data_IF_199840747835
#
_entry.id   IF_199840747835
#
_cell.length_a   1.000
_cell.length_b   1.000
_cell.length_c   1.000
_cell.angle_alpha   90.00
_cell.angle_beta   90.00
_cell.angle_gamma   90.00
#
_symmetry.space_group_name_H-M   'P 1'
#
loop_
_entity.id
_entity.type
_entity.pdbx_description
1 polymer ?
#
# COMPACT_ATOMS: atom_id res chain seq x y z
N UNK A 1 59.77 -12.22 -73.61
CA UNK A 1 58.48 -12.51 -72.86
C UNK A 1 58.54 -11.51 -71.52
N UNK A 2 57.36 -11.12 -71.40
CA UNK A 2 56.96 -10.19 -70.43
C UNK A 2 56.56 -11.16 -68.99
N UNK A 3 57.10 -11.17 -68.19
CA UNK A 3 56.99 -11.31 -66.53
C UNK A 3 55.59 -11.15 -66.05
N UNK A 4 54.24 -11.27 -66.07
CA UNK A 4 53.20 -10.54 -65.46
C UNK A 4 53.03 -10.79 -63.80
N UNK A 5 53.71 -10.42 -63.08
CA UNK A 5 53.28 -11.22 -61.53
C UNK A 5 51.85 -10.72 -60.70
N UNK A 6 50.87 -11.71 -60.49
CA UNK A 6 49.84 -12.03 -59.96
C UNK A 6 49.67 -11.26 -59.00
N UNK A 7 49.18 -10.22 -58.69
CA UNK A 7 48.89 -9.97 -56.93
C UNK A 7 47.55 -10.67 -56.32
N UNK A 8 47.57 -11.70 -55.72
CA UNK A 8 46.38 -11.80 -54.93
C UNK A 8 45.96 -10.67 -54.08
N UNK A 9 45.04 -10.18 -54.16
CA UNK A 9 44.47 -9.57 -52.82
C UNK A 9 43.35 -10.19 -52.12
N UNK A 10 44.28 -10.40 -50.73
CA UNK A 10 43.80 -11.24 -49.44
C UNK A 10 42.84 -10.34 -49.16
N UNK A 11 41.58 -10.34 -48.63
CA UNK A 11 40.38 -9.89 -47.96
C UNK A 11 41.28 -9.79 -47.00
N UNK A 12 41.28 -8.22 -46.23
CA UNK A 12 41.27 -7.65 -44.91
C UNK A 12 40.42 -8.38 -44.08
N UNK A 13 39.77 -9.75 -43.72
CA UNK A 13 38.25 -9.86 -42.87
C UNK A 13 38.82 -8.50 -41.23
N UNK A 14 37.87 -7.88 -41.65
CA UNK A 14 37.57 -6.84 -40.31
C UNK A 14 37.21 -8.06 -39.27
N UNK A 15 37.78 -8.55 -38.38
CA UNK A 15 37.18 -8.57 -37.20
C UNK A 15 36.48 -7.89 -36.50
N UNK A 16 35.24 -7.81 -36.40
CA UNK A 16 34.86 -6.77 -35.75
C UNK A 16 34.27 -7.39 -34.30
N UNK A 17 35.20 -7.27 -33.12
CA UNK A 17 35.09 -7.34 -31.68
C UNK A 17 33.84 -7.49 -31.24
N UNK A 18 32.77 -8.02 -31.36
CA UNK A 18 31.13 -7.65 -30.72
C UNK A 18 31.84 -7.44 -29.68
N UNK A 19 31.89 -5.93 -29.34
CA UNK A 19 31.86 -5.41 -27.81
C UNK A 19 30.71 -6.16 -27.35
N UNK A 20 30.33 -6.39 -26.04
CA UNK A 20 29.33 -6.98 -25.38
C UNK A 20 28.18 -6.21 -24.86
N UNK A 21 26.71 -7.01 -25.63
CA UNK A 21 25.94 -6.03 -25.39
C UNK A 21 25.88 -5.77 -23.89
N UNK A 22 26.21 -4.13 -23.79
CA UNK A 22 25.71 -3.67 -22.30
C UNK A 22 24.25 -3.66 -22.11
N UNK A 23 23.38 -4.16 -21.81
CA UNK A 23 22.06 -3.62 -21.44
C UNK A 23 21.70 -2.23 -21.71
N UNK A 24 20.81 -1.54 -22.99
CA UNK A 24 21.21 -0.63 -22.93
C UNK A 24 20.05 0.01 -21.78
N UNK A 25 20.75 1.36 -21.70
CA UNK A 25 19.69 2.23 -20.48
C UNK A 25 18.93 2.51 -21.03
N UNK A 26 17.63 2.23 -19.63
CA UNK A 26 16.21 3.21 -20.37
C UNK A 26 16.34 4.56 -20.06
N UNK A 27 15.46 5.33 -21.45
CA UNK A 27 15.79 6.64 -20.75
C UNK A 27 14.44 6.38 -19.52
N UNK A 28 14.68 8.03 -19.11
CA UNK A 28 13.41 8.37 -17.84
C UNK A 28 11.91 7.88 -18.10
N UNK A 29 11.55 7.98 -19.24
CA UNK A 29 10.21 7.39 -19.64
C UNK A 29 9.99 6.32 -19.48
N UNK A 30 10.76 5.41 -20.02
CA UNK A 30 10.58 4.42 -20.06
C UNK A 30 10.65 2.88 -18.71
N UNK A 31 11.57 3.89 -17.98
CA UNK A 31 12.02 3.48 -16.41
C UNK A 31 10.39 4.20 -15.96
N UNK A 32 9.96 4.89 -16.17
CA UNK A 32 8.91 5.75 -15.55
C UNK A 32 7.50 4.45 -15.73
N UNK A 33 7.34 4.50 -17.26
CA UNK A 33 6.58 3.35 -17.77
C UNK A 33 6.48 2.03 -17.31
N UNK A 34 7.65 1.55 -17.01
CA UNK A 34 8.25 0.40 -16.59
C UNK A 34 7.60 0.30 -15.15
N UNK A 35 7.72 0.88 -13.75
CA UNK A 35 7.35 0.50 -12.78
C UNK A 35 6.64 1.55 -12.14
N UNK A 36 6.17 2.32 -12.58
CA UNK A 36 5.14 2.99 -11.71
C UNK A 36 3.76 2.06 -11.46
N UNK A 37 4.16 1.09 -12.41
CA UNK A 37 2.36 0.49 -12.06
C UNK A 37 2.83 -0.50 -10.92
N UNK A 38 3.87 -0.46 -10.12
CA UNK A 38 4.12 -0.93 -9.05
C UNK A 38 4.63 -0.18 -7.91
N UNK A 39 4.18 1.08 -8.02
CA UNK A 39 4.48 2.13 -6.73
C UNK A 39 2.94 2.70 -6.21
N UNK A 40 2.42 2.65 -5.07
CA UNK A 40 1.73 2.97 -4.65
C UNK A 40 1.52 4.31 -3.83
N UNK A 41 0.51 4.92 -3.24
CA UNK A 41 0.02 6.00 -1.93
C UNK A 41 -0.61 5.21 -1.00
N UNK A 42 0.20 5.67 0.35
CA UNK A 42 0.21 5.12 1.28
C UNK A 42 -0.65 6.33 2.08
N UNK A 43 -2.13 6.17 2.92
CA UNK A 43 -2.54 6.58 3.25
C UNK A 43 -2.74 6.51 4.71
N UNK A 44 -1.95 7.27 6.08
CA UNK A 44 -2.24 7.22 7.04
C UNK A 44 -3.23 8.06 7.73
N UNK A 45 -4.36 7.31 8.21
CA UNK A 45 -5.45 8.10 8.55
C UNK A 45 -5.85 8.16 9.91
N UNK A 46 -5.93 9.20 10.55
CA UNK A 46 -6.84 8.96 12.06
C UNK A 46 -8.07 9.65 12.02
N UNK A 47 -8.65 8.13 13.03
CA UNK A 47 -10.21 7.81 12.89
C UNK A 47 -10.76 8.35 14.45
N UNK A 48 -11.06 9.97 14.80
CA UNK A 48 -10.92 10.27 16.01
C UNK A 48 -12.61 10.24 16.14
N UNK A 49 -12.79 9.39 17.42
CA UNK A 49 -14.14 9.54 17.52
C UNK A 49 -14.79 10.58 17.66
N UNK A 50 -15.93 10.87 16.91
CA UNK A 50 -16.79 11.81 16.74
C UNK A 50 -15.97 12.90 15.30
N UNK A 51 -14.93 12.71 14.59
CA UNK A 51 -14.24 13.75 13.77
C UNK A 51 -14.08 13.43 12.43
N UNK A 52 -14.59 13.81 11.49
CA UNK A 52 -14.25 13.56 10.35
C UNK A 52 -12.80 12.65 9.65
N UNK A 53 -12.57 11.89 8.86
CA UNK A 53 -11.30 11.32 9.19
C UNK A 53 -10.36 12.34 8.59
N UNK A 54 -8.91 12.42 9.64
CA UNK A 54 -8.20 13.32 9.35
C UNK A 54 -6.76 12.15 8.93
N UNK A 55 -6.37 13.16 7.54
CA UNK A 55 -4.91 12.52 6.99
C UNK A 55 -4.01 12.55 7.88
N UNK A 56 -3.12 12.25 8.60
CA UNK A 56 -2.51 11.79 9.26
C UNK A 56 -1.00 12.03 8.86
N UNK A 57 -0.49 11.48 8.08
CA UNK A 57 0.53 11.29 7.08
C UNK A 57 0.22 10.17 5.20
N UNK A 58 0.74 11.30 4.73
CA UNK A 58 0.94 10.57 3.75
C UNK A 58 2.05 9.77 3.10
N UNK A 59 2.49 9.07 2.23
CA UNK A 59 3.30 8.65 1.73
C UNK A 59 3.67 7.63 0.75
N UNK A 60 4.84 7.17 -0.03
CA UNK A 60 4.52 6.24 -1.36
C UNK A 60 4.73 4.23 -0.49
N UNK A 61 4.80 3.85 -1.32
CA UNK A 61 5.23 2.62 -1.79
C UNK A 61 5.47 1.90 -2.52
N UNK A 62 6.15 0.61 -2.33
CA UNK A 62 6.69 0.31 -3.75
C UNK A 62 6.31 -1.54 -3.26
N UNK A 63 5.46 -1.60 -4.45
CA UNK A 63 5.25 -3.47 -4.42
C UNK A 63 6.63 -4.05 -4.89
N UNK A 64 7.21 -5.15 -4.17
CA UNK A 64 7.95 -5.91 -4.03
C UNK A 64 7.73 -7.54 -4.20
N UNK A 65 8.06 -8.10 -4.97
CA UNK A 65 8.22 -9.48 -4.87
C UNK A 65 7.80 -10.44 -3.05
N UNK A 66 7.18 -11.34 -3.55
CA UNK A 66 6.44 -11.41 -2.52
C UNK A 66 5.79 -13.24 -2.80
N UNK A 67 6.30 -13.85 -1.32
CA UNK A 67 5.64 -15.48 -1.44
C UNK A 67 4.41 -15.51 -0.63
N UNK A 68 3.56 -14.46 -0.24
CA UNK A 68 2.43 -14.26 -0.19
C UNK A 68 1.16 -15.12 -1.51
N UNK A 69 0.43 -15.73 -1.30
CA UNK A 69 -0.40 -16.14 -2.14
C UNK A 69 -1.69 -14.83 -1.99
N UNK A 70 -2.08 -14.25 -1.06
CA UNK A 70 -3.21 -13.40 -1.36
C UNK A 70 -2.73 -12.14 -0.38
N UNK A 71 -2.51 -11.40 -1.51
CA UNK A 71 -2.54 -9.77 -1.75
C UNK A 71 -0.84 -9.21 -2.31
N UNK A 72 -0.63 -8.13 -2.17
CA UNK A 72 0.27 -7.37 -2.75
C UNK A 72 1.73 -6.62 -1.39
N UNK A 73 2.96 -7.40 -1.47
CA UNK A 73 4.20 -6.82 -0.09
C UNK A 73 4.29 -5.32 -0.85
N UNK A 74 3.78 -4.69 0.27
CA UNK A 74 4.49 -3.06 -0.22
C UNK A 74 5.52 -2.95 0.50
N UNK A 75 6.82 -2.58 0.15
CA UNK A 75 8.35 -1.88 1.10
C UNK A 75 7.57 -0.15 1.16
N UNK A 76 7.92 0.02 2.13
CA UNK A 76 7.78 1.68 2.67
C UNK A 76 8.30 1.93 4.01
N UNK A 77 8.11 3.40 4.26
CA UNK A 77 9.12 3.75 5.40
C UNK A 77 8.06 3.22 7.33
N UNK A 78 8.90 3.51 7.99
CA UNK A 78 8.40 3.12 9.27
C UNK A 78 7.91 4.16 9.78
N UNK A 79 8.44 5.57 9.49
CA UNK A 79 7.92 6.19 10.27
C UNK A 79 6.27 7.02 9.53
N UNK A 80 6.48 6.54 8.72
CA UNK A 80 4.95 6.58 7.59
C UNK A 80 4.29 5.66 8.78
N UNK A 81 4.42 4.45 8.54
CA UNK A 81 3.60 3.38 8.79
C UNK A 81 3.34 3.32 10.75
N UNK A 82 4.34 4.06 11.38
CA UNK A 82 4.29 4.31 13.29
C UNK A 82 3.33 5.07 13.16
N UNK A 83 2.65 6.22 12.34
CA UNK A 83 1.25 6.81 12.62
C UNK A 83 0.27 6.46 12.95
N UNK A 84 -0.04 4.96 12.21
CA UNK A 84 -1.31 4.42 12.52
C UNK A 84 -1.44 3.28 14.02
N UNK A 85 -2.11 3.78 14.94
CA UNK A 85 -2.34 3.01 16.00
C UNK A 85 -2.67 1.81 16.01
N UNK A 86 -3.21 1.44 15.10
CA UNK A 86 -4.09 0.65 14.49
C UNK A 86 -3.36 -0.46 13.14
N UNK A 87 -2.52 -0.20 12.68
CA UNK A 87 -1.74 -1.33 12.07
C UNK A 87 -2.53 -1.53 10.59
N UNK A 88 -3.41 -0.31 10.34
CA UNK A 88 -4.41 -0.69 9.16
C UNK A 88 -4.06 1.00 8.46
N UNK A 89 -3.94 0.44 6.48
CA UNK A 89 -3.45 1.49 5.97
C UNK A 89 -4.50 1.65 4.61
N UNK A 90 -4.41 2.65 4.17
CA UNK A 90 -5.62 3.04 2.98
C UNK A 90 -4.91 3.10 1.71
N UNK A 91 -4.34 2.42 0.61
CA UNK A 91 -3.20 2.05 -0.01
C UNK A 91 -4.27 2.16 -1.24
N UNK A 92 -3.32 3.40 -1.87
CA UNK A 92 -4.24 3.84 -3.66
C UNK A 92 -3.40 3.34 -4.59
N UNK A 93 -3.54 3.01 -5.62
CA UNK A 93 -3.00 2.53 -6.71
C UNK A 93 -3.93 3.10 -8.30
N UNK A 94 -3.60 4.10 -8.89
CA UNK A 94 -4.79 4.72 -9.34
C UNK A 94 -5.82 5.25 -9.08
N UNK A 95 -7.05 4.85 -9.67
CA UNK A 95 -8.15 4.74 -9.17
C UNK A 95 -8.91 3.44 -8.28
N UNK A 96 -7.66 2.68 -8.13
CA UNK A 96 -8.16 1.56 -7.18
C UNK A 96 -7.66 1.83 -5.69
N UNK A 97 -8.40 1.62 -4.66
CA UNK A 97 -8.14 1.43 -3.29
C UNK A 97 -8.36 -0.16 -3.00
N UNK A 98 -7.03 -0.03 -2.01
CA UNK A 98 -6.82 -1.23 -1.10
C UNK A 98 -6.60 -0.90 0.18
N UNK A 99 -6.66 -2.29 0.90
CA UNK A 99 -6.53 -1.76 2.44
C UNK A 99 -5.08 -2.78 2.71
N UNK A 100 -4.32 -2.22 3.63
CA UNK A 100 -2.73 -2.42 3.68
C UNK A 100 -2.67 -2.71 5.56
N UNK A 101 -1.69 -4.27 5.95
CA UNK A 101 -2.04 -4.28 7.23
C UNK A 101 -0.29 -4.59 7.19
N UNK A 102 -0.10 -4.40 8.31
CA UNK A 102 1.47 -4.50 9.06
C UNK A 102 1.82 -5.86 8.76
N UNK A 103 3.04 -6.22 8.18
CA UNK A 103 3.46 -7.49 7.70
C UNK A 103 4.93 -7.47 8.41
N UNK A 104 5.44 -6.43 8.29
CA UNK A 104 7.70 -6.49 9.00
C UNK A 104 7.33 -5.49 9.19
N UNK A 105 8.54 -5.21 9.84
CA UNK A 105 9.01 -3.58 10.65
C UNK A 105 10.57 -3.73 11.27
N UNK A 106 11.40 -2.83 10.53
CA UNK A 106 12.70 -2.79 10.90
C UNK A 106 12.86 -1.27 11.14
N UNK A 107 12.19 -0.94 12.64
CA UNK A 107 12.71 0.66 12.60
C UNK A 107 14.06 1.13 13.05
N UNK A 108 15.12 0.28 12.74
CA UNK A 108 16.20 1.21 13.12
C UNK A 108 16.54 1.40 11.74
N UNK A 109 16.24 1.23 10.62
CA UNK A 109 16.27 1.21 9.47
C UNK A 109 15.53 2.05 8.77
N UNK A 110 14.04 2.32 9.83
CA UNK A 110 13.30 3.19 8.80
C UNK A 110 12.47 1.81 7.75
N UNK A 111 12.60 1.23 8.00
CA UNK A 111 11.80 0.05 6.98
C UNK A 111 10.56 -0.99 7.06
N UNK A 112 9.57 -0.61 6.45
CA UNK A 112 8.44 -1.14 7.00
C UNK A 112 7.80 -1.84 5.70
N UNK A 113 7.36 -3.26 5.99
CA UNK A 113 6.30 -4.57 5.00
C UNK A 113 4.74 -4.12 5.60
N UNK A 114 3.80 -3.59 4.55
CA UNK A 114 2.60 -4.00 4.56
C UNK A 114 2.17 -5.11 3.50
N UNK A 115 1.02 -5.94 3.94
CA UNK A 115 0.30 -6.37 3.17
C UNK A 115 -0.71 -6.31 2.52
N UNK A 116 -0.97 -5.97 0.95
CA UNK A 116 -1.66 -4.86 0.78
C UNK A 116 -3.06 -6.23 -0.19
N UNK A 117 -4.25 -6.07 0.41
CA UNK A 117 -5.56 -6.65 -0.19
C UNK A 117 -5.79 -5.10 -1.47
N UNK A 118 -6.15 -5.59 -2.89
CA UNK A 118 -7.06 -5.23 -3.68
C UNK A 118 -8.15 -5.90 -4.22
N UNK A 119 -9.20 -5.68 -4.14
CA UNK A 119 -10.30 -6.75 -4.47
C UNK A 119 -10.55 -6.23 -6.13
N UNK A 120 -10.05 -7.52 -6.69
CA UNK A 120 -10.62 -7.43 -7.97
C UNK A 120 -12.27 -7.28 -8.41
N UNK A 121 -12.45 -6.32 -9.42
CA UNK A 121 -13.73 -5.84 -9.73
C UNK A 121 -14.27 -4.06 -9.33
N UNK A 122 -13.63 -3.82 -8.61
CA UNK A 122 -14.01 -2.88 -8.03
C UNK A 122 -13.45 -1.64 -8.99
N UNK A 123 -13.94 -0.67 -9.65
CA UNK A 123 -13.23 0.61 -10.41
C UNK A 123 -14.73 1.02 -10.82
N UNK A 124 -14.35 2.48 -11.87
CA UNK A 124 -15.57 3.08 -12.57
C UNK A 124 -15.67 2.71 -13.27
N UNK A 125 -15.41 1.66 -14.30
CA UNK A 125 -15.36 0.76 -15.70
C UNK A 125 -15.97 -0.19 -15.71
N UNK A 126 -15.72 -0.84 -14.13
CA UNK A 126 -16.16 -2.45 -14.60
C UNK A 126 -17.31 -2.32 -13.36
N UNK A 127 -18.42 -2.75 -12.90
CA UNK A 127 -19.70 -2.58 -12.43
C UNK A 127 -19.11 -3.19 -10.95
N UNK A 128 -19.66 -2.45 -10.01
CA UNK A 128 -19.33 -2.59 -8.61
C UNK A 128 -19.78 -3.58 -8.08
N UNK A 129 -18.74 -5.01 -8.10
CA UNK A 129 -19.08 -6.32 -7.92
C UNK A 129 -17.40 -7.06 -7.47
N UNK A 130 -17.48 -7.66 -6.50
CA UNK A 130 -16.17 -7.98 -5.80
C UNK A 130 -16.09 -9.19 -6.73
N UNK A 131 -14.91 -9.84 -7.42
CA UNK A 131 -14.83 -10.99 -7.97
C UNK A 131 -14.58 -12.03 -7.17
N UNK A 132 -15.22 -13.71 -7.14
CA UNK A 132 -14.81 -14.35 -6.26
C UNK A 132 -15.32 -15.48 -7.34
N UNK A 133 -13.82 -16.28 -6.77
CA UNK A 133 -13.30 -17.70 -7.33
C UNK A 133 -14.41 -18.81 -6.99
N UNK A 134 -14.10 -20.00 -8.04
CA UNK A 134 -15.25 -21.19 -7.84
C UNK A 134 -15.03 -21.93 -6.12
N UNK A 135 -14.11 -21.21 -5.83
CA UNK A 135 -14.01 -21.77 -4.13
C UNK A 135 -14.69 -20.65 -3.16
N UNK A 136 -15.50 -19.81 -3.75
CA UNK A 136 -16.27 -18.79 -2.81
C UNK A 136 -15.42 -17.41 -2.10
N UNK A 137 -13.65 -17.70 -2.57
CA UNK A 137 -13.24 -16.95 -2.38
C UNK A 137 -13.39 -15.67 -3.19
N UNK A 138 -12.79 -14.33 -2.13
CA UNK A 138 -12.65 -12.88 -3.16
C UNK A 138 -10.76 -13.37 -4.40
N UNK A 139 -10.98 -12.91 -5.10
CA UNK A 139 -10.29 -12.63 -6.15
C UNK A 139 -9.76 -11.42 -5.81
N UNK A 140 -8.12 -11.19 -5.30
CA UNK A 140 -7.33 -10.31 -5.22
C UNK A 140 -6.63 -9.33 -6.28
N UNK A 141 -6.69 -8.77 -6.79
CA UNK A 141 -5.55 -7.93 -7.81
C UNK A 141 -4.37 -8.12 -7.60
N UNK A 142 -3.48 -8.97 -8.02
CA UNK A 142 -1.96 -8.65 -8.10
C UNK A 142 -1.31 -7.68 -8.94
N UNK A 143 -0.91 -7.04 -8.48
CA UNK A 143 -0.32 -5.46 -9.00
C UNK A 143 1.16 -6.37 -9.39
N UNK A 144 1.58 -5.11 -10.55
CA UNK A 144 3.18 -5.87 -10.88
C UNK A 144 3.86 -5.58 -9.69
N UNK A 145 4.98 -6.02 -9.86
CA UNK A 145 6.09 -6.16 -8.70
C UNK A 145 7.46 -5.62 -9.34
N UNK A 146 8.08 -4.69 -8.82
CA UNK A 146 9.49 -4.47 -9.37
C UNK A 146 10.43 -5.18 -9.18
N UNK A 147 11.77 -5.65 -10.31
CA UNK A 147 12.98 -5.94 -9.74
C UNK A 147 13.83 -5.76 -8.20
N UNK A 148 14.27 -6.01 -7.56
CA UNK A 148 15.01 -5.62 -6.61
C UNK A 148 16.60 -5.85 -7.17
N UNK A 149 17.41 -4.81 -6.89
CA UNK A 149 18.80 -5.06 -7.00
C UNK A 149 19.88 -4.10 -6.35
N UNK A 150 20.63 -4.97 -5.71
CA UNK A 150 21.61 -4.59 -4.75
C UNK A 150 22.05 -3.38 -4.99
N UNK A 151 22.33 -2.81 -4.20
CA UNK A 151 23.02 -1.27 -4.01
C UNK A 151 24.52 -1.20 -3.93
N UNK A 152 24.94 -2.53 -4.42
CA UNK A 152 26.87 -2.74 -3.81
C UNK A 152 26.88 -2.84 -5.21
N UNK A 153 26.37 -2.49 -6.01
CA UNK A 153 26.62 -1.97 -7.37
C UNK A 153 26.48 -1.01 -8.04
N UNK A 154 25.79 -0.50 -7.33
CA UNK A 154 26.03 1.19 -7.57
C UNK A 154 27.48 1.96 -7.33
N UNK A 155 27.90 3.09 -8.06
CA UNK A 155 28.65 3.63 -8.11
C UNK A 155 28.47 4.74 -8.04
N UNK A 156 29.17 6.15 -7.19
CA UNK A 156 28.64 7.35 -7.37
C UNK A 156 28.89 8.12 -8.93
N UNK A 157 27.77 8.65 -9.45
CA UNK A 157 27.62 9.22 -10.78
C UNK A 157 26.71 8.51 -11.78
N UNK A 158 26.56 7.05 -11.02
CA UNK A 158 24.95 5.88 -11.61
C UNK A 158 23.96 6.91 -11.91
N UNK A 159 23.16 6.79 -13.22
CA UNK A 159 21.77 7.54 -13.42
C UNK A 159 20.92 6.80 -12.17
N UNK A 160 20.39 7.77 -11.44
CA UNK A 160 18.73 7.19 -10.29
C UNK A 160 17.78 7.75 -10.91
N UNK A 161 16.94 6.68 -10.37
CA UNK A 161 14.83 7.60 -11.06
C UNK A 161 14.49 7.77 -9.66
N UNK A 162 14.35 8.92 -8.76
CA UNK A 162 13.18 8.07 -7.64
C UNK A 162 11.67 8.64 -8.31
N UNK A 163 10.83 7.44 -7.81
CA UNK A 163 9.18 7.24 -8.48
C UNK A 163 8.33 7.24 -6.78
N UNK A 164 7.40 8.65 -6.34
CA UNK A 164 6.59 8.26 -5.10
C UNK A 164 5.61 9.42 -5.68
N UNK A 165 4.82 9.68 -4.60
CA UNK A 165 3.83 10.45 -4.67
C UNK A 165 3.53 11.65 -3.80
N UNK A 166 4.31 12.80 -4.15
CA UNK A 166 4.46 14.01 -3.42
C UNK A 166 3.23 14.37 -2.95
N UNK A 167 2.92 14.80 -1.54
CA UNK A 167 1.89 15.55 -1.15
C UNK A 167 0.59 14.26 -1.49
N UNK A 168 0.42 13.64 -1.91
CA UNK A 168 -0.25 12.14 -1.90
C UNK A 168 -1.30 12.52 -3.46
N UNK A 169 -0.53 12.98 -4.37
CA UNK A 169 -1.12 13.57 -5.78
C UNK A 169 -0.54 12.25 -6.21
N UNK A 170 -0.80 12.58 -7.58
CA UNK A 170 -0.47 11.50 -9.02
C UNK A 170 1.63 11.73 -8.64
N UNK A 171 1.80 10.37 -9.40
CA UNK A 171 3.15 9.92 -9.40
C UNK A 171 3.77 10.88 -9.89
N UNK A 172 5.37 11.03 -9.15
CA UNK A 172 6.22 11.90 -9.67
C UNK A 172 6.96 11.43 -10.25
N UNK A 173 7.91 11.42 -10.92
CA UNK A 173 9.52 10.93 -11.28
C UNK A 173 10.25 12.52 -11.54
N UNK A 174 11.49 11.74 -10.56
CA UNK A 174 12.61 12.63 -10.66
C UNK A 174 13.79 11.88 -10.83
N UNK A 175 15.41 12.60 -11.62
CA UNK A 175 16.01 11.99 -11.94
C UNK A 175 17.25 12.52 -11.42
N UNK A 176 18.07 12.03 -11.13
CA UNK A 176 19.39 12.60 -10.77
C UNK A 176 20.43 11.44 -10.58
N UNK A 177 21.62 11.16 -9.93
CA UNK A 177 22.84 10.50 -9.65
C UNK A 177 22.90 9.87 -9.03
N UNK A 178 23.74 8.92 -8.44
CA UNK A 178 24.18 8.28 -6.83
C UNK A 178 25.04 9.46 -6.90
N UNK A 179 25.09 10.24 -5.30
CA UNK A 179 26.05 11.33 -5.05
C UNK A 179 27.19 10.53 -3.85
N UNK A 180 26.98 9.41 -3.60
CA UNK A 180 27.31 8.98 -2.72
C UNK A 180 26.78 7.64 -1.59
N UNK A 181 27.93 6.63 -1.25
CA UNK A 181 27.27 5.64 -0.07
C UNK A 181 27.41 6.51 0.80
N UNK A 182 26.82 6.19 2.28
CA UNK A 182 26.79 6.78 3.27
C UNK A 182 26.78 6.12 4.71
N UNK A 183 27.31 5.63 5.36
CA UNK A 183 27.22 4.98 6.39
C UNK A 183 26.62 5.71 7.60
N UNK A 184 25.20 5.23 7.97
CA UNK A 184 24.90 6.08 9.64
C UNK A 184 24.51 4.68 10.16
N UNK A 185 24.95 5.23 11.48
CA UNK A 185 24.85 3.57 12.94
C UNK A 185 24.54 2.46 12.22
N UNK A 186 25.78 2.11 11.34
CA UNK A 186 25.94 1.12 10.55
C UNK A 186 24.95 0.30 9.88
N UNK A 187 24.14 1.15 9.21
CA UNK A 187 23.25 0.95 8.13
C UNK A 187 24.10 1.99 6.63
N UNK A 188 23.82 1.29 5.91
CA UNK A 188 24.69 2.51 4.42
C UNK A 188 22.63 2.82 3.87
N UNK A 189 23.45 4.03 3.30
CA UNK A 189 22.48 4.61 2.79
C UNK A 189 23.17 5.31 1.33
N UNK A 190 21.67 5.15 0.17
CA UNK A 190 22.32 5.47 -0.70
C UNK A 190 21.80 7.25 -0.85
N UNK A 191 23.01 7.79 -1.42
CA UNK A 191 22.80 9.78 -1.50
C UNK A 191 22.31 10.04 -2.62
N UNK A 192 21.81 10.47 -2.83
CA UNK A 192 20.90 10.80 -4.53
C UNK A 192 20.99 12.36 -5.05
N UNK A 193 20.94 12.91 -6.31
CA UNK A 193 20.57 14.35 -6.17
C UNK A 193 19.06 14.37 -6.76
N UNK A 194 18.44 13.06 -6.90
CA UNK A 194 17.29 12.95 -7.51
C UNK A 194 16.49 13.85 -6.39
N UNK A 195 15.64 14.87 -6.83
CA UNK A 195 14.97 15.81 -6.07
C UNK A 195 13.82 14.77 -5.40
N UNK A 196 13.58 14.62 -3.90
CA UNK A 196 12.43 14.30 -3.60
C UNK A 196 11.94 14.70 -2.20
N UNK A 197 10.42 14.92 -1.83
CA UNK A 197 9.83 15.97 -1.35
C UNK A 197 9.61 15.40 -0.02
N UNK A 198 8.18 16.06 0.30
CA UNK A 198 7.24 15.26 1.39
C UNK A 198 5.96 14.58 1.00
N UNK A 199 5.64 13.25 0.87
CA UNK A 199 4.96 12.43 0.21
C UNK A 199 5.89 11.49 -0.51
N UNK A 200 6.58 11.71 -1.32
CA UNK A 200 8.21 10.65 -1.59
C UNK A 200 8.39 9.85 -0.75
N UNK A 201 8.13 9.78 0.38
CA UNK A 201 8.72 9.30 1.55
C UNK A 201 8.09 7.64 1.27
N UNK A 202 8.93 6.46 1.34
CA UNK A 202 8.70 5.08 1.11
C UNK A 202 8.05 4.87 -0.64
N UNK A 203 8.43 6.15 -1.69
CA UNK A 203 8.61 5.65 -2.99
C UNK A 203 9.89 4.92 -3.26
N UNK A 204 10.24 4.19 -4.22
CA UNK A 204 11.03 4.09 -5.47
C UNK A 204 12.27 4.69 -5.45
N UNK A 205 13.99 4.09 -5.51
CA UNK A 205 14.84 4.58 -5.88
C UNK A 205 15.02 3.65 -7.18
N UNK A 206 15.35 3.77 -8.26
CA UNK A 206 15.27 2.77 -9.37
C UNK A 206 16.76 3.24 -10.33
N UNK A 207 17.71 2.33 -10.76
CA UNK A 207 18.52 2.14 -11.56
C UNK A 207 18.32 2.89 -13.09
N UNK A 208 18.93 2.57 -14.46
CA UNK A 208 18.60 3.17 -15.16
C UNK A 208 18.17 1.49 -16.25
N UNK A 209 18.01 0.76 -15.72
CA UNK A 209 17.42 -0.87 -15.98
C UNK A 209 15.99 -0.54 -15.38
N UNK A 210 15.54 0.03 -14.51
CA UNK A 210 14.43 -0.15 -13.81
C UNK A 210 14.37 -1.41 -13.14
N UNK A 211 15.18 -1.67 -11.99
CA UNK A 211 15.48 -2.19 -10.94
C UNK A 211 15.35 -1.40 -9.89
N UNK A 212 14.64 -1.67 -8.91
CA UNK A 212 14.68 -0.90 -7.45
C UNK A 212 15.92 -0.98 -6.44
N UNK A 213 16.29 -0.07 -6.41
CA UNK A 213 17.98 -0.21 -5.90
C UNK A 213 17.96 0.25 -4.61
N UNK A 214 16.81 1.11 -4.04
CA UNK A 214 16.59 1.73 -2.90
C UNK A 214 14.83 2.26 -2.19
N UNK A 215 15.02 2.34 -1.27
CA UNK A 215 13.27 2.99 -0.41
C UNK A 215 13.74 4.42 -0.68
N UNK A 216 13.26 5.54 -0.92
CA UNK A 216 13.18 7.04 -0.24
C UNK A 216 12.85 7.04 0.96
N UNK A 217 13.16 7.85 1.70
CA UNK A 217 13.21 8.22 2.95
C UNK A 217 13.28 9.50 3.61
N UNK A 218 14.42 10.27 3.62
CA UNK A 218 14.97 11.53 4.12
C UNK A 218 15.25 12.37 2.99
N UNK A 219 15.07 13.87 3.51
CA UNK A 219 15.90 14.45 2.66
C UNK A 219 16.50 15.83 4.14
N UNK A 220 17.69 16.24 3.90
CA UNK A 220 18.09 17.39 4.99
C UNK A 220 17.34 18.60 4.44
N UNK A 221 16.67 19.09 5.14
CA UNK A 221 16.49 20.26 4.99
C UNK A 221 16.70 21.63 4.27
N UNK A 222 18.06 21.53 5.42
CA UNK A 222 19.10 22.57 4.97
C UNK A 222 20.04 22.74 4.05
N UNK A 223 20.42 21.25 3.56
CA UNK A 223 20.70 21.25 2.21
C UNK A 223 20.74 20.69 1.10
N UNK A 224 20.66 21.45 0.41
CA UNK A 224 20.31 21.30 -0.85
C UNK A 224 20.98 19.61 -2.02
N UNK A 225 20.00 19.08 -2.69
CA UNK A 225 20.12 17.90 -3.23
C UNK A 225 20.62 16.78 -2.38
N UNK A 226 20.34 17.06 -0.88
CA UNK A 226 20.97 15.71 0.47
C UNK A 226 19.74 15.11 0.09
N UNK A 227 19.28 14.12 -0.70
CA UNK A 227 18.62 13.01 -0.19
C UNK A 227 18.80 11.56 -0.32
N UNK A 228 18.39 10.85 0.39
CA UNK A 228 18.47 10.05 0.42
C UNK A 228 17.59 8.50 0.40
N UNK A 229 18.06 7.43 0.23
CA UNK A 229 17.49 5.93 0.49
C UNK A 229 18.05 4.97 1.03
N UNK A 230 17.07 3.96 1.52
CA UNK A 230 17.61 2.79 2.28
C UNK A 230 17.49 1.66 0.86
N UNK A 231 19.03 0.91 1.24
CA UNK A 231 18.69 -0.16 0.13
C UNK A 231 17.89 -0.91 0.19
N UNK A 232 17.17 -1.68 -1.56
CA UNK A 232 16.48 -2.42 -1.30
C UNK A 232 16.49 -3.79 -0.99
N UNK A 233 17.91 -4.33 -0.93
CA UNK A 233 18.11 -5.74 -0.91
C UNK A 233 18.00 -5.94 0.61
N UNK A 234 17.85 -4.69 1.63
CA UNK A 234 17.40 -4.78 3.02
C UNK A 234 15.93 -5.34 3.40
N UNK A 235 14.77 -5.36 2.42
CA UNK A 235 13.54 -5.70 2.53
C UNK A 235 13.80 -7.50 2.59
N UNK A 236 14.89 -7.87 2.59
CA UNK A 236 14.26 -9.46 2.61
C UNK A 236 15.12 -9.35 4.22
N UNK A 237 15.54 -8.68 4.93
CA UNK A 237 16.05 -9.17 6.20
C UNK A 237 14.96 -8.52 7.26
N UNK A 238 13.91 -7.78 6.79
CA UNK A 238 12.90 -7.29 7.75
C UNK A 238 11.97 -8.16 8.51
N UNK A 239 12.34 -8.15 9.71
CA UNK A 239 11.50 -9.34 10.68
C UNK A 239 10.11 -8.92 10.65
N UNK A 240 9.08 -10.35 10.54
CA UNK A 240 7.77 -10.21 10.34
C UNK A 240 7.26 -9.65 11.75
N UNK A 241 6.02 -9.06 11.65
CA UNK A 241 5.79 -8.59 13.07
C UNK A 241 4.92 -9.82 13.15
N UNK A 242 4.73 -10.84 14.55
CA UNK A 242 4.36 -12.01 14.66
C UNK A 242 2.46 -11.65 15.51
N UNK A 243 2.19 -12.64 15.35
CA UNK A 243 0.76 -12.46 15.79
C UNK A 243 0.39 -11.90 17.05
N UNK A 244 1.31 -11.51 17.82
CA UNK A 244 1.07 -10.80 19.27
C UNK A 244 1.89 -9.38 19.53
N UNK A 245 2.27 -8.92 18.00
CA UNK A 245 3.53 -7.96 17.98
C UNK A 245 2.76 -6.81 17.71
N UNK A 246 1.47 -6.45 17.16
CA UNK A 246 1.08 -5.35 16.90
C UNK A 246 0.77 -4.42 18.38
N UNK A 247 1.90 -4.68 18.82
CA UNK A 247 2.21 -3.72 20.61
C UNK A 247 2.47 -2.15 19.58
N UNK A 248 0.68 -1.04 19.62
CA UNK A 248 0.83 0.30 19.78
C UNK A 248 2.09 0.70 21.07
N UNK A 249 3.25 1.29 20.31
CA UNK A 249 4.31 2.05 20.90
C UNK A 249 3.56 2.46 22.52
N UNK A 250 4.53 1.56 23.27
CA UNK A 250 4.26 1.93 24.81
C UNK A 250 3.85 3.24 25.02
N UNK A 251 3.16 3.76 25.34
CA UNK A 251 3.16 4.72 26.36
C UNK A 251 2.48 4.04 27.90
N UNK A 252 3.65 4.57 28.33
CA UNK A 252 3.45 4.21 30.00
C UNK A 252 2.13 4.64 30.39
N UNK A 253 1.10 3.96 30.86
CA UNK A 253 0.16 4.23 31.04
C UNK A 253 -0.17 4.57 32.77
N UNK A 254 -0.34 5.75 32.92
CA UNK A 254 -0.80 6.50 34.18
C UNK A 254 -1.75 5.96 34.20
N UNK A 255 -2.21 5.91 35.78
CA UNK A 255 -3.86 5.43 36.33
C UNK A 255 -4.99 5.89 35.51
N UNK A 256 -5.33 4.78 34.77
CA UNK A 256 -7.18 4.96 34.24
C UNK A 256 -8.09 6.11 35.52
N UNK A 257 -8.50 7.22 35.43
CA UNK A 257 -9.64 7.82 35.87
C UNK A 257 -10.66 7.23 35.65
N UNK A 258 -11.44 7.36 37.04
CA UNK A 258 -13.28 6.56 36.96
C UNK A 258 -14.19 7.23 36.07
N UNK A 259 -14.97 6.60 35.54
CA UNK A 259 -15.81 7.53 34.37
C UNK A 259 -16.48 8.74 34.65
N UNK A 260 -16.27 9.45 33.94
CA UNK A 260 -16.80 10.91 33.91
C UNK A 260 -18.13 10.72 33.14
N UNK A 261 -19.22 11.18 33.41
CA UNK A 261 -20.67 10.87 32.25
C UNK A 261 -20.08 11.62 31.15
N UNK A 262 -20.95 10.92 29.81
CA UNK A 262 -20.26 10.88 28.47
C UNK A 262 -20.86 12.91 27.68
N UNK A 263 -20.10 13.86 28.06
CA UNK A 263 -20.58 14.96 27.09
C UNK A 263 -20.90 14.35 25.52
N UNK A 264 -21.51 14.97 24.97
CA UNK A 264 -22.31 14.75 23.64
C UNK A 264 -21.13 14.65 22.18
N UNK A 265 -20.71 13.74 21.56
CA UNK A 265 -19.72 13.44 20.51
C UNK A 265 -20.12 14.01 19.90
N UNK A 266 -19.03 14.70 18.69
CA UNK A 266 -19.20 15.26 17.66
C UNK A 266 -18.65 14.18 16.75
N UNK A 267 -19.05 14.24 15.18
CA UNK A 267 -18.92 13.07 14.39
C UNK A 267 -17.87 11.91 13.78
N UNK A 268 -17.84 11.35 13.90
CA UNK A 268 -16.73 10.08 13.15
C UNK A 268 -16.96 10.02 11.45
N UNK A 269 -15.49 9.72 11.15
CA UNK A 269 -15.17 9.24 9.73
C UNK A 269 -16.27 8.37 9.26
N UNK A 270 -16.43 7.71 10.26
CA UNK A 270 -17.72 6.94 9.89
C UNK A 270 -19.12 7.61 10.21
N UNK A 271 -19.50 7.84 8.74
CA UNK A 271 -20.90 8.36 8.84
C UNK A 271 -22.02 7.36 9.69
N UNK A 272 -22.64 7.56 11.29
CA UNK A 272 -23.21 6.44 11.14
C UNK A 272 -24.92 6.81 10.06
N UNK A 273 -24.55 5.87 10.02
CA UNK A 273 -26.11 5.79 8.76
C UNK A 273 -27.10 5.05 9.19
N UNK A 274 -26.98 4.31 10.23
CA UNK A 274 -28.19 3.54 11.30
C UNK A 274 -27.53 2.38 12.04
N UNK A 275 -28.59 2.56 13.28
CA UNK A 275 -28.32 1.70 14.71
C UNK A 275 -29.19 0.77 14.66
N UNK A 276 -29.39 -0.48 15.47
CA UNK A 276 -30.31 -1.58 16.01
C UNK A 276 -29.80 -1.27 17.48
N UNK A 277 -30.37 -2.35 18.32
CA UNK A 277 -30.43 -3.18 19.45
C UNK A 277 -29.23 -4.09 19.18
N UNK A 278 -28.54 -4.42 18.33
CA UNK A 278 -27.69 -5.25 17.89
C UNK A 278 -26.01 -4.64 18.08
N UNK A 279 -26.06 -3.32 16.92
CA UNK A 279 -24.96 -2.80 16.29
C UNK A 279 -25.27 -1.39 15.51
N UNK A 280 -24.51 -0.22 15.37
CA UNK A 280 -24.22 0.34 15.22
C UNK A 280 -23.43 0.56 13.98
N UNK A 281 -24.39 0.76 12.56
CA UNK A 281 -23.10 0.60 11.36
C UNK A 281 -22.50 2.22 10.92
N UNK A 282 -22.13 2.16 10.39
CA UNK A 282 -21.26 3.40 9.69
C UNK A 282 -20.44 3.48 8.31
N UNK A 283 -20.64 4.12 7.25
CA UNK A 283 -19.96 4.48 6.58
C UNK A 283 -18.61 5.09 6.37
N UNK A 284 -17.05 4.89 5.25
CA UNK A 284 -16.55 5.69 4.83
C UNK A 284 -16.80 6.78 3.55
N UNK A 285 -17.76 7.52 3.59
CA UNK A 285 -17.89 8.39 2.41
C UNK A 285 -16.94 8.83 1.46
N UNK A 286 -15.41 9.08 1.90
CA UNK A 286 -14.25 9.58 1.39
C UNK A 286 -14.26 7.94 0.38
N UNK A 287 -14.31 6.78 0.69
CA UNK A 287 -14.26 5.61 -0.22
C UNK A 287 -14.87 5.57 -1.06
N UNK A 288 -16.46 6.01 -1.03
CA UNK A 288 -17.21 5.93 -1.87
C UNK A 288 -17.07 5.62 -3.51
N UNK A 289 -17.24 4.81 -4.04
CA UNK A 289 -16.84 4.45 -5.69
C UNK A 289 -18.48 4.30 -5.78
N UNK A 290 -18.84 4.69 -7.37
CA UNK A 290 -19.95 4.50 -7.64
C UNK A 290 -19.80 4.13 -9.13
N UNK A 291 -20.32 3.24 -10.08
CA UNK A 291 -20.83 2.36 -11.08
C UNK A 291 -22.02 2.36 -11.54
N UNK A 292 -22.71 2.97 -12.39
CA UNK A 292 -23.90 2.81 -12.97
C UNK A 292 -25.00 3.15 -11.67
N UNK A 293 -25.82 2.49 -11.55
CA UNK A 293 -26.74 2.67 -9.83
C UNK A 293 -25.94 1.53 -9.12
N UNK A 294 -24.91 1.19 -9.07
CA UNK A 294 -24.42 0.30 -7.76
C UNK A 294 -22.81 1.30 -7.09
N UNK A 295 -22.92 1.16 -5.73
CA UNK A 295 -22.15 1.81 -4.64
C UNK A 295 -21.38 0.64 -4.11
N UNK A 296 -19.77 0.94 -4.01
CA UNK A 296 -18.57 0.24 -3.26
C UNK A 296 -18.52 1.34 -2.43
N UNK A 297 -18.42 0.66 -0.82
CA UNK A 297 -18.05 1.76 0.33
C UNK A 297 -17.82 0.79 1.36
N UNK A 298 -16.73 1.32 1.92
CA UNK A 298 -15.93 0.49 3.07
C UNK A 298 -17.06 0.84 4.25
N UNK A 299 -17.72 -0.22 4.98
CA UNK A 299 -18.42 -0.41 6.34
C UNK A 299 -17.54 -0.39 7.38
N UNK A 300 -18.51 0.02 8.79
CA UNK A 300 -18.41 -0.31 10.22
C UNK A 300 -19.19 -0.53 11.36
N UNK A 301 -19.02 -2.21 11.40
CA UNK A 301 -20.10 -1.80 12.14
C UNK A 301 -19.33 -2.37 13.69
N UNK A 302 -20.06 -1.62 14.68
CA UNK A 302 -19.54 -1.73 16.46
C UNK A 302 -20.68 -2.53 17.03
N UNK A 303 -20.74 -3.38 17.60
CA UNK A 303 -21.74 -4.29 18.24
C UNK A 303 -21.94 -3.90 19.39
N UNK A 304 -22.83 -4.03 19.59
CA UNK A 304 -22.97 -3.50 21.53
C UNK A 304 -23.14 -4.36 22.59
N UNK A 305 -23.02 -5.82 21.77
CA UNK A 305 -22.09 -6.82 22.77
C UNK A 305 -21.22 -7.42 22.16
N UNK A 306 -19.96 -7.83 22.83
CA UNK A 306 -18.81 -9.00 22.09
C UNK A 306 -19.55 -9.96 21.35
N UNK A 307 -19.47 -10.62 20.22
CA UNK A 307 -19.48 -11.72 19.61
C UNK A 307 -18.02 -12.92 19.35
N UNK A 308 -18.41 -13.90 19.43
CA UNK A 308 -17.64 -15.09 19.09
C UNK A 308 -17.75 -15.71 17.74
N UNK A 309 -16.63 -15.10 16.86
CA UNK A 309 -17.40 -16.36 15.88
C UNK A 309 -16.95 -17.50 15.74
N UNK A 310 -16.93 -18.36 14.65
CA UNK A 310 -16.90 -19.76 14.30
C UNK A 310 -15.22 -20.01 14.52
N UNK A 311 -14.40 -19.25 14.53
CA UNK A 311 -12.76 -19.54 14.74
C UNK A 311 -12.60 -19.27 16.61
N UNK A 312 -13.33 -18.98 17.12
CA UNK A 312 -13.41 -18.51 18.84
C UNK A 312 -12.45 -17.12 18.80
N UNK A 313 -12.40 -16.27 17.91
CA UNK A 313 -11.95 -15.08 17.99
C UNK A 313 -13.20 -14.31 18.84
N UNK A 314 -12.92 -13.59 19.59
CA UNK A 314 -14.19 -12.73 20.17
C UNK A 314 -14.10 -11.47 19.94
N UNK A 315 -14.89 -10.51 19.10
CA UNK A 315 -14.78 -9.30 18.75
C UNK A 315 -15.62 -8.15 18.95
N UNK A 316 -16.00 -6.89 18.64
CA UNK A 316 -16.93 -6.03 19.25
C UNK A 316 -16.92 -5.05 18.11
N UNK A 317 -15.95 -5.36 17.30
CA UNK A 317 -16.05 -4.05 16.31
C UNK A 317 -15.65 -5.11 14.98
N UNK A 318 -16.47 -4.35 13.86
CA UNK A 318 -15.98 -5.32 12.15
C UNK A 318 -15.76 -4.11 11.60
N UNK A 319 -14.73 -4.69 10.44
CA UNK A 319 -14.12 -3.52 9.22
C UNK A 319 -14.83 -4.60 8.05
N UNK A 320 -15.66 -3.82 7.06
CA UNK A 320 -16.12 -4.72 6.00
C UNK A 320 -16.11 -3.63 4.81
N UNK A 321 -15.92 -4.31 3.65
CA UNK A 321 -16.57 -3.67 2.33
C UNK A 321 -17.60 -4.50 1.79
N UNK A 322 -18.31 -3.20 1.38
CA UNK A 322 -19.96 -3.87 0.84
C UNK A 322 -20.05 -3.03 -0.43
N UNK A 323 -20.38 -3.99 -1.28
CA UNK A 323 -21.11 -3.01 -2.40
C UNK A 323 -22.53 -3.54 -2.14
N UNK A 324 -23.66 -2.37 -2.53
CA UNK A 324 -25.35 -1.99 -2.75
C UNK A 324 -25.10 -2.08 -3.97
N UNK A 325 -25.94 -3.11 -4.38
CA UNK A 325 -26.99 -3.32 -5.80
C UNK A 325 -27.84 -2.49 -5.77
N UNK A 326 -28.10 -0.66 -6.07
CA UNK A 326 -29.22 -0.60 -5.40
C UNK A 326 -30.53 -0.60 -6.35
N UNK A 327 -30.17 -0.84 -7.38
CA UNK A 327 -31.87 -1.46 -8.50
C UNK A 327 -32.02 -2.14 -7.98
N UNK A 328 -31.49 -3.58 -7.02
CA UNK A 328 -31.57 -4.68 -7.36
C UNK A 328 -31.94 -5.16 -5.41
N UNK A 329 -31.64 -3.82 -4.37
CA UNK A 329 -31.61 -4.46 -3.04
C UNK A 329 -30.63 -5.03 -3.18
N UNK A 330 -29.70 -5.65 -3.19
CA UNK A 330 -28.49 -6.68 -3.05
C UNK A 330 -27.53 -5.86 -2.28
N UNK A 331 -26.76 -6.69 -1.13
CA UNK A 331 -25.63 -6.06 -1.11
C UNK A 331 -24.71 -7.83 -1.39
N UNK A 332 -23.61 -7.30 -1.31
CA UNK A 332 -22.16 -8.13 -1.18
C UNK A 332 -21.48 -7.41 -0.34
N UNK A 333 -21.30 -8.54 0.80
CA UNK A 333 -20.24 -8.16 1.73
C UNK A 333 -18.78 -8.99 2.02
N UNK A 334 -18.07 -8.66 2.31
CA UNK A 334 -16.69 -8.72 2.89
C UNK A 334 -16.14 -8.45 4.14
N UNK A 335 -15.59 -8.82 5.04
CA UNK A 335 -15.00 -8.71 6.02
C UNK A 335 -13.75 -8.41 6.41
N UNK A 336 -12.78 -7.57 6.62
CA UNK A 336 -11.56 -7.50 6.72
C UNK A 336 -10.50 -7.69 7.83
N UNK A 337 -11.56 -7.07 9.15
CA UNK A 337 -10.67 -6.92 10.26
C UNK A 337 -11.77 -7.36 11.60
N UNK A 338 -11.61 -7.56 12.85
CA UNK A 338 -12.13 -7.86 13.82
C UNK A 338 -11.41 -7.32 15.33
N UNK A 339 -12.26 -6.14 15.75
CA UNK A 339 -11.31 -6.10 17.30
C UNK A 339 -12.75 -6.07 18.09
N UNK A 340 -11.87 -6.31 19.72
CA UNK A 340 -11.69 -6.45 20.57
C UNK A 340 -11.56 -4.89 21.51
N UNK A 341 -12.50 -4.23 21.84
CA UNK A 341 -11.87 -3.11 22.78
C UNK A 341 -10.68 -2.45 21.94
N UNK A 342 -10.96 -2.40 20.48
CA UNK A 342 -9.68 -1.43 19.80
C UNK A 342 -8.82 -2.26 19.36
N UNK A 343 -8.52 -3.21 20.12
CA UNK A 343 -7.27 -4.22 19.55
C UNK A 343 -7.31 -4.85 18.68
N UNK A 344 -6.66 -5.14 17.92
CA UNK A 344 -7.04 -6.15 16.20
C UNK A 344 -7.05 -7.54 16.74
N UNK A 345 -8.37 -8.26 16.93
CA UNK A 345 -8.13 -9.77 16.88
C UNK A 345 -7.97 -10.15 15.58
N UNK A 346 -8.14 -9.83 14.61
CA UNK A 346 -8.34 -10.77 13.30
C UNK A 346 -7.61 -9.84 12.12
N UNK A 347 -7.05 -10.09 11.43
CA UNK A 347 -6.20 -9.18 10.50
C UNK A 347 -5.76 -9.86 9.35
N UNK A 348 -5.33 -10.81 9.11
CA UNK A 348 -4.45 -12.00 8.33
C UNK A 348 -5.12 -13.01 7.82
N UNK A 349 -4.59 -13.50 6.70
CA UNK A 349 -4.67 -14.74 6.28
C UNK A 349 -4.95 -15.95 6.77
N UNK A 350 -5.76 -16.57 6.84
CA UNK A 350 -6.07 -18.38 7.06
C UNK A 350 -7.75 -18.34 7.23
N UNK A 351 -8.81 -17.43 7.14
CA UNK A 351 -10.15 -17.69 7.31
C UNK A 351 -10.73 -17.04 6.23
N UNK A 352 -11.89 -17.81 5.68
CA UNK A 352 -12.25 -17.31 3.83
C UNK A 352 -12.79 -16.12 4.16
N UNK A 353 -12.74 -15.05 3.36
CA UNK A 353 -13.05 -13.93 3.05
C UNK A 353 -14.45 -14.07 2.47
N UNK A 354 -15.34 -14.86 3.32
CA UNK A 354 -17.01 -15.13 3.07
C UNK A 354 -17.66 -13.68 2.07
N UNK A 355 -17.66 -14.54 1.23
CA UNK A 355 -18.73 -13.34 0.32
C UNK A 355 -20.47 -13.55 0.97
N UNK A 356 -20.84 -12.82 1.64
CA UNK A 356 -22.02 -12.97 1.89
C UNK A 356 -22.93 -12.05 1.00
N UNK A 357 -24.09 -12.63 0.08
CA UNK A 357 -25.14 -11.98 -0.75
C UNK A 357 -26.28 -12.26 0.16
N UNK A 358 -27.14 -10.77 0.08
CA UNK A 358 -27.91 -10.44 1.35
C UNK A 358 -29.09 -10.12 0.39
N UNK A 359 -30.04 -9.88 0.38
CA UNK A 359 -30.87 -8.98 0.19
C UNK A 359 -31.74 -8.07 1.16
N UNK A 360 -31.12 -6.66 1.01
CA UNK A 360 -31.26 -5.85 2.15
C UNK A 360 -32.75 -5.84 2.65
N UNK A 361 -33.06 -6.05 3.68
CA UNK A 361 -34.54 -6.16 4.59
C UNK A 361 -34.80 -5.17 4.22
N UNK A 362 -36.15 -4.37 4.64
CA UNK A 362 -36.54 -2.91 5.40
C UNK A 362 -36.65 -3.14 6.37
N UNK A 363 -35.89 -1.90 7.34
CA UNK A 363 -36.31 -1.78 8.88
C UNK A 363 -35.01 -2.32 9.19
N UNK A 364 -34.21 -2.80 8.67
CA UNK A 364 -32.68 -3.48 9.02
C UNK A 364 -31.67 -2.07 8.85
N UNK A 365 -30.39 -2.32 9.55
CA UNK A 365 -29.29 -1.35 9.60
C UNK A 365 -28.58 -1.38 7.87
N UNK A 366 -28.79 -2.33 7.47
CA UNK A 366 -28.17 -2.61 6.41
C UNK A 366 -29.24 -1.90 5.22
N UNK A 367 -30.50 -1.53 5.34
CA UNK A 367 -31.58 -0.72 5.04
C UNK A 367 -31.15 0.81 4.46
N UNK A 368 -30.81 1.29 6.44
CA UNK A 368 -30.22 2.27 6.41
C UNK A 368 -28.78 2.87 5.94
N UNK A 369 -28.21 1.80 5.38
CA UNK A 369 -26.64 2.39 5.12
C UNK A 369 -27.30 2.41 3.34
N UNK A 370 -27.93 1.97 2.71
CA UNK A 370 -28.14 1.46 1.28
C UNK A 370 -28.67 2.65 1.05
N UNK A 371 -30.00 3.33 1.74
CA UNK A 371 -30.30 4.65 2.14
C UNK A 371 -29.01 5.75 1.69
N UNK A 372 -28.50 5.55 2.48
CA UNK A 372 -27.38 6.66 2.57
C UNK A 372 -26.55 6.84 1.70
N UNK A 373 -26.01 5.62 0.86
CA UNK A 373 -25.15 5.37 -0.04
C UNK A 373 -25.62 5.28 -1.39
N UNK A 374 -27.04 5.21 -1.64
CA UNK A 374 -27.66 4.74 -2.96
C UNK A 374 -28.63 6.56 -3.19
N UNK A 375 -28.58 7.24 -2.49
CA UNK A 375 -29.10 8.50 -2.85
C UNK A 375 -27.92 8.90 -3.58
#
# INVERSE_FOLDING_TARGET
MKMGLFFVAMPVMWLALASGAGAQELSAQEVFKQVSPSVVVIEVREYPEGKPSRLVASGSGVIVPSRSENGNLVATNCHLTDKSDDGIFLVRHGESSGIGFMKGRDAERDLCLINTLFPDGLGENKGSSIKVGKDGKVIYKKLPTVRVASSQWLEVGDPVYAIGAPQGLELTLSNGLVSGIREYKGTEYIQTTAPISQGSSGGGLFDAQGRLVGITTMYLKDGQNLNFAIPAELIASVPEVGKNNVQPAARTLEPVPQPVEKPASPRSRWVEVGSSDLSTAYVDTQTLQRNGTDVTVWTKFVLDRPKTDKAGDTYDEELRLDAYHCASRQSTTKFFSQRLRGSLVWSHEYKSYEQDRGSIQPGTVGEAIMEAVCK
#
